data_IF_261025111282
#
_entry.id   IF_261025111282
#
_cell.length_a   1.000
_cell.length_b   1.000
_cell.length_c   1.000
_cell.angle_alpha   90.00
_cell.angle_beta   90.00
_cell.angle_gamma   90.00
#
_symmetry.space_group_name_H-M   'P 1'
#
loop_
_entity.id
_entity.type
_entity.pdbx_description
1 polymer ?
#
# COMPACT_ATOMS: atom_id res chain seq x y z
N UNK A 1 22.02 4.78 -6.84
CA UNK A 1 20.74 5.11 -7.50
C UNK A 1 20.50 6.28 -7.08
N UNK A 2 19.75 7.57 -7.94
CA UNK A 2 18.79 8.79 -7.95
C UNK A 2 17.33 8.44 -7.04
N UNK A 3 17.48 8.58 -5.93
CA UNK A 3 15.98 8.13 -5.20
C UNK A 3 15.34 9.34 -5.68
N UNK A 4 15.80 10.22 -5.90
CA UNK A 4 14.65 10.83 -6.85
C UNK A 4 14.03 10.80 -8.21
N UNK A 5 14.49 9.75 -8.82
CA UNK A 5 14.30 9.23 -9.69
C UNK A 5 13.57 8.26 -10.01
N UNK A 6 12.59 8.13 -10.67
CA UNK A 6 11.35 6.84 -10.99
C UNK A 6 12.03 5.50 -11.16
N UNK A 7 11.94 4.34 -10.71
CA UNK A 7 12.14 3.16 -10.69
C UNK A 7 11.19 2.34 -12.12
N UNK A 8 12.13 1.33 -12.65
CA UNK A 8 11.30 0.48 -13.71
C UNK A 8 9.99 0.22 -13.25
N UNK A 9 8.45 0.46 -13.50
CA UNK A 9 7.66 0.16 -12.85
C UNK A 9 7.58 -1.36 -12.77
N UNK A 10 8.04 -2.08 -13.34
CA UNK A 10 7.52 -3.39 -13.46
C UNK A 10 6.61 -3.92 -13.54
N UNK A 11 5.36 -3.23 -14.48
CA UNK A 11 4.13 -2.82 -14.68
C UNK A 11 3.57 -4.11 -15.14
N UNK A 12 4.19 -4.27 -16.44
CA UNK A 12 4.02 -5.67 -17.47
C UNK A 12 5.05 -7.19 -17.03
N UNK A 13 4.49 -7.98 -17.71
CA UNK A 13 5.52 -9.27 -17.38
C UNK A 13 5.25 -10.27 -18.62
N UNK A 14 6.48 -11.08 -19.03
CA UNK A 14 6.22 -11.88 -20.23
C UNK A 14 5.44 -12.65 -20.17
N UNK A 15 4.59 -12.91 -19.01
CA UNK A 15 3.42 -14.16 -19.07
C UNK A 15 1.62 -13.35 -18.88
N UNK A 16 2.54 -11.94 -18.50
CA UNK A 16 0.97 -11.27 -18.77
C UNK A 16 0.01 -11.99 -20.62
N UNK A 17 -1.37 -12.33 -20.00
CA UNK A 17 -2.44 -12.60 -20.71
C UNK A 17 -3.53 -11.13 -21.52
N UNK A 18 -3.79 -11.37 -22.11
CA UNK A 18 -4.89 -10.28 -22.53
C UNK A 18 -5.88 -9.70 -21.23
N UNK A 19 -6.12 -9.81 -20.81
CA UNK A 19 -6.92 -9.93 -19.80
C UNK A 19 -6.02 -8.95 -18.54
N UNK A 20 -5.08 -8.97 -18.04
CA UNK A 20 -3.85 -8.11 -17.30
C UNK A 20 -3.47 -7.72 -18.19
N UNK A 21 -3.00 -7.32 -19.38
CA UNK A 21 -2.78 -6.71 -20.38
C UNK A 21 -3.46 -5.51 -20.32
N UNK A 22 -5.18 -5.53 -20.28
CA UNK A 22 -6.00 -4.53 -21.13
C UNK A 22 -6.48 -3.61 -19.58
N UNK A 23 -5.96 -3.99 -18.21
CA UNK A 23 -5.93 -3.00 -16.94
C UNK A 23 -4.78 -2.69 -17.45
N UNK A 24 -3.54 -3.26 -17.48
CA UNK A 24 -2.79 -2.56 -16.75
C UNK A 24 -2.12 -1.72 -17.93
N UNK A 25 -2.85 -1.33 -19.08
CA UNK A 25 -2.93 -0.48 -19.85
C UNK A 25 -3.38 0.81 -19.30
N UNK A 26 -4.67 0.74 -19.07
CA UNK A 26 -5.30 1.93 -18.26
C UNK A 26 -4.35 2.41 -17.00
N UNK A 27 -3.74 1.81 -16.30
CA UNK A 27 -2.46 1.76 -15.16
C UNK A 27 -1.45 2.38 -15.69
N UNK A 28 -0.50 1.90 -16.80
CA UNK A 28 0.49 2.51 -17.72
C UNK A 28 0.06 3.76 -17.97
N UNK A 29 -1.51 4.35 -18.46
CA UNK A 29 -1.96 5.90 -18.88
C UNK A 29 -1.80 6.52 -17.97
N UNK A 30 -1.88 6.16 -16.50
CA UNK A 30 -2.37 7.30 -14.98
C UNK A 30 -0.68 7.63 -15.16
N UNK A 31 0.13 6.32 -14.94
CA UNK A 31 1.41 6.52 -14.49
C UNK A 31 2.55 7.51 -15.54
N UNK A 32 2.63 6.80 -17.04
CA UNK A 32 2.80 7.99 -17.82
C UNK A 32 2.53 8.95 -18.25
N UNK A 33 1.40 9.84 -17.82
CA UNK A 33 0.28 10.80 -17.73
C UNK A 33 -0.56 11.67 -18.63
N UNK A 34 -0.69 10.02 -19.64
CA UNK A 34 -1.62 10.42 -21.17
C UNK A 34 -2.71 10.11 -20.71
N UNK A 35 -3.12 9.46 -19.77
CA UNK A 35 -4.55 9.61 -19.35
C UNK A 35 -4.50 10.00 -17.55
N UNK A 36 -6.04 11.18 -17.50
CA UNK A 36 -6.46 11.49 -16.72
C UNK A 36 -7.15 10.66 -15.70
N UNK A 37 -6.72 11.24 -14.32
CA UNK A 37 -6.82 10.02 -13.40
C UNK A 37 -8.54 9.52 -13.31
N UNK A 38 -9.41 11.06 -13.27
CA UNK A 38 -10.96 10.21 -13.54
C UNK A 38 -11.41 10.06 -14.73
N UNK A 39 -10.59 9.55 -15.67
CA UNK A 39 -10.98 9.10 -17.25
C UNK A 39 -10.38 7.80 -16.81
N UNK A 40 -9.45 7.46 -16.41
CA UNK A 40 -8.56 6.32 -16.38
C UNK A 40 -9.62 5.21 -14.70
N UNK A 41 -10.34 6.37 -13.81
CA UNK A 41 -11.08 5.55 -13.34
C UNK A 41 -12.44 4.93 -13.92
N UNK A 42 -13.18 5.84 -14.90
CA UNK A 42 -14.43 5.47 -15.45
C UNK A 42 -13.90 4.48 -16.49
N UNK A 43 -12.79 4.24 -16.89
CA UNK A 43 -12.30 2.94 -18.13
C UNK A 43 -12.22 1.83 -17.35
N UNK A 44 -11.58 1.62 -15.97
CA UNK A 44 -11.01 0.76 -15.00
C UNK A 44 -12.95 0.22 -14.77
N UNK A 45 -13.48 1.05 -14.38
CA UNK A 45 -14.96 0.83 -13.75
C UNK A 45 -15.55 0.25 -14.85
N UNK A 46 -15.57 0.49 -16.06
CA UNK A 46 -16.67 -0.02 -17.36
C UNK A 46 -16.00 -1.49 -17.53
N UNK A 47 -14.61 -2.05 -17.39
CA UNK A 47 -13.86 -2.89 -17.86
C UNK A 47 -14.56 -3.90 -16.80
N UNK A 48 -14.27 -3.71 -15.31
CA UNK A 48 -14.50 -4.53 -14.56
C UNK A 48 -15.73 -4.81 -14.58
N UNK A 49 -16.87 -4.28 -14.93
CA UNK A 49 -18.23 -4.30 -14.85
C UNK A 49 -18.63 -5.12 -16.16
N UNK A 50 -18.03 -5.12 -17.45
CA UNK A 50 -18.20 -5.36 -18.53
C UNK A 50 -18.09 -6.35 -18.57
N UNK A 51 -16.60 -7.25 -18.04
CA UNK A 51 -15.82 -8.47 -18.22
C UNK A 51 -16.85 -9.56 -17.29
N UNK A 52 -17.35 -8.77 -16.08
CA UNK A 52 -18.09 -9.63 -14.83
C UNK A 52 -19.51 -9.89 -15.77
N UNK A 53 -19.97 -8.77 -16.38
CA UNK A 53 -21.18 -9.12 -16.98
C UNK A 53 -20.90 -9.80 -18.12
N UNK A 54 -19.84 -9.64 -18.97
CA UNK A 54 -19.82 -10.59 -19.95
C UNK A 54 -19.56 -12.50 -19.67
N UNK A 55 -18.90 -12.58 -18.94
CA UNK A 55 -18.69 -13.87 -17.92
C UNK A 55 -20.07 -14.37 -17.64
N UNK A 56 -21.14 -13.43 -16.84
CA UNK A 56 -22.56 -14.13 -16.73
C UNK A 56 -23.20 -14.47 -17.74
N UNK A 57 -23.20 -13.58 -18.88
CA UNK A 57 -23.99 -13.85 -19.89
C UNK A 57 -23.66 -14.94 -20.86
N UNK A 58 -22.13 -15.41 -20.43
CA UNK A 58 -21.50 -16.80 -21.14
C UNK A 58 -22.42 -17.77 -20.49
N UNK A 59 -22.24 -17.99 -19.17
CA UNK A 59 -22.73 -18.85 -18.69
C UNK A 59 -23.98 -18.93 -18.47
N UNK A 60 -25.45 -18.19 -18.66
CA UNK A 60 -26.36 -18.30 -18.99
C UNK A 60 -26.55 -18.78 -20.28
N UNK A 61 -26.10 -18.11 -20.96
CA UNK A 61 -26.07 -19.13 -22.86
C UNK A 61 -25.37 -20.97 -22.70
N UNK A 62 -24.80 -21.22 -21.34
CA UNK A 62 -24.78 -22.47 -21.46
C UNK A 62 -25.90 -23.58 -21.68
N UNK A 63 -25.88 -25.09 -21.66
CA UNK A 63 -26.98 -25.94 -21.73
C UNK A 63 -26.24 -27.29 -20.69
N UNK A 64 -26.79 -27.11 -19.45
CA UNK A 64 -27.49 -26.49 -18.94
C UNK A 64 -27.22 -25.53 -18.49
N UNK A 65 -28.04 -24.07 -18.64
CA UNK A 65 -27.49 -22.57 -18.14
C UNK A 65 -27.07 -22.90 -16.28
N UNK A 66 -25.81 -21.76 -16.21
CA UNK A 66 -25.46 -21.77 -15.33
C UNK A 66 -24.46 -23.01 -14.94
N UNK A 67 -23.76 -23.99 -15.18
CA UNK A 67 -23.44 -25.17 -15.31
C UNK A 67 -21.85 -24.99 -15.51
N UNK A 68 -21.14 -25.90 -14.29
CA UNK A 68 -20.43 -25.84 -14.37
C UNK A 68 -19.46 -27.65 -14.45
N UNK A 69 -18.82 -27.66 -15.50
CA UNK A 69 -17.74 -28.94 -15.53
C UNK A 69 -16.95 -29.17 -14.16
N UNK A 70 -16.36 -30.74 -14.15
CA UNK A 70 -16.04 -31.26 -12.84
C UNK A 70 -14.27 -30.13 -12.59
N UNK A 71 -14.06 -29.43 -13.84
CA UNK A 71 -12.73 -29.35 -14.29
C UNK A 71 -12.75 -27.77 -13.62
N UNK A 72 -13.67 -27.22 -14.36
CA UNK A 72 -14.18 -25.41 -14.10
C UNK A 72 -14.58 -25.50 -12.74
N UNK A 73 -15.25 -26.51 -11.66
CA UNK A 73 -15.33 -26.06 -10.40
C UNK A 73 -14.08 -26.27 -9.47
N UNK A 74 -12.99 -27.03 -10.06
CA UNK A 74 -11.49 -26.64 -9.44
C UNK A 74 -10.80 -25.03 -10.15
N UNK A 75 -11.36 -24.15 -10.74
CA UNK A 75 -10.79 -23.14 -11.62
C UNK A 75 -12.19 -22.13 -12.21
N UNK A 76 -13.66 -22.18 -11.32
CA UNK A 76 -13.99 -21.23 -11.75
C UNK A 76 -13.83 -19.93 -11.72
N UNK A 77 -12.76 -19.30 -11.13
CA UNK A 77 -12.51 -18.18 -11.35
C UNK A 77 -11.95 -17.37 -12.67
N UNK A 78 -11.57 -19.02 -13.87
CA UNK A 78 -11.19 -18.56 -14.84
C UNK A 78 -12.20 -18.51 -15.81
N UNK A 79 -13.19 -19.37 -15.70
CA UNK A 79 -14.85 -19.06 -16.52
C UNK A 79 -16.05 -18.14 -16.32
N UNK A 80 -16.01 -17.99 -14.86
CA UNK A 80 -16.91 -17.67 -14.28
C UNK A 80 -16.78 -15.65 -13.97
N UNK A 81 -18.07 -14.91 -13.83
CA UNK A 81 -17.72 -13.67 -13.00
C UNK A 81 -16.91 -13.46 -11.99
N UNK A 82 -15.61 -13.00 -11.49
CA UNK A 82 -14.97 -12.46 -10.33
C UNK A 82 -14.67 -11.42 -10.16
N UNK A 83 -15.35 -10.78 -10.38
CA UNK A 83 -14.42 -8.95 -9.85
C UNK A 83 -13.74 -8.65 -9.13
N UNK A 84 -13.79 -10.04 -7.93
CA UNK A 84 -13.04 -9.83 -7.00
C UNK A 84 -11.61 -10.04 -6.84
N UNK A 85 -11.30 -11.20 -7.85
CA UNK A 85 -9.87 -11.25 -8.51
C UNK A 85 -9.26 -10.27 -9.28
N UNK A 86 -10.03 -9.55 -10.20
CA UNK A 86 -9.89 -8.01 -10.91
C UNK A 86 -9.14 -6.92 -9.87
N UNK A 87 -9.88 -6.58 -9.28
CA UNK A 87 -9.75 -5.68 -8.23
C UNK A 87 -8.47 -6.05 -7.59
N UNK A 88 -8.28 -7.32 -7.22
CA UNK A 88 -6.71 -7.98 -6.20
C UNK A 88 -5.91 -7.48 -7.47
N UNK A 89 -5.59 -8.47 -8.58
CA UNK A 89 -4.85 -8.00 -9.35
C UNK A 89 -4.37 -6.63 -10.04
N UNK A 90 -5.35 -5.72 -9.89
CA UNK A 90 -5.57 -4.24 -10.30
C UNK A 90 -4.97 -3.66 -9.06
N UNK A 91 -5.49 -3.84 -7.47
CA UNK A 91 -4.36 -3.00 -6.50
C UNK A 91 -3.06 -3.55 -6.15
N UNK A 92 -2.63 -5.01 -6.45
CA UNK A 92 -1.10 -5.98 -6.16
C UNK A 92 -0.41 -4.87 -7.42
N UNK A 93 -1.07 -4.49 -8.43
CA UNK A 93 -0.56 -4.18 -9.84
C UNK A 93 0.07 -2.49 -9.15
N UNK A 94 -0.80 -1.95 -8.39
CA UNK A 94 -0.67 -0.30 -8.31
C UNK A 94 0.31 -0.14 -7.01
N UNK A 95 0.29 -1.20 -5.97
CA UNK A 95 0.78 -1.41 -4.61
C UNK A 95 2.52 -1.68 -5.70
N UNK A 96 2.41 -2.59 -6.27
CA UNK A 96 4.10 -2.68 -7.01
C UNK A 96 4.37 -1.49 -7.84
N UNK A 97 3.68 -0.96 -8.62
CA UNK A 97 4.14 0.43 -9.27
C UNK A 97 4.27 1.23 -8.23
N UNK A 98 3.35 1.69 -7.60
CA UNK A 98 3.71 2.41 -6.80
C UNK A 98 4.94 2.72 -5.48
N UNK A 99 5.40 1.95 -5.05
CA UNK A 99 7.02 1.57 -4.93
C UNK A 99 8.11 2.05 -5.74
N UNK A 100 7.67 2.32 -6.93
CA UNK A 100 8.67 2.83 -8.34
C UNK A 100 8.33 4.33 -8.00
N UNK A 101 7.59 5.06 -7.89
CA UNK A 101 6.93 6.54 -7.86
C UNK A 101 7.97 7.08 -6.60
N UNK A 102 8.99 7.85 -6.85
CA UNK A 102 9.40 8.73 -5.62
C UNK A 102 8.13 9.71 -4.54
N UNK A 103 8.20 10.13 -3.07
CA UNK A 103 7.30 10.80 -2.68
C UNK A 103 7.29 12.28 -3.05
N UNK A 104 6.04 12.67 -3.87
CA UNK A 104 5.52 13.80 -4.33
C UNK A 104 6.07 13.58 -5.91
N UNK A 105 6.66 12.47 -6.21
CA UNK A 105 6.52 12.37 -8.01
C UNK A 105 5.09 12.68 -8.06
N UNK A 106 5.15 13.45 -10.04
CA UNK A 106 3.55 13.41 -10.44
C UNK A 106 2.71 11.78 -10.45
N UNK A 107 3.53 11.02 -10.83
CA UNK A 107 3.21 9.87 -10.92
C UNK A 107 2.36 9.33 -10.05
N UNK A 108 3.52 9.22 -8.49
CA UNK A 108 2.69 8.62 -7.44
C UNK A 108 1.47 9.78 -7.12
N UNK A 109 1.40 10.60 -7.18
CA UNK A 109 0.44 11.67 -7.25
C UNK A 109 -1.08 11.39 -7.97
N UNK A 110 -0.82 10.88 -9.25
CA UNK A 110 -1.80 10.56 -9.67
C UNK A 110 -2.24 9.20 -9.73
N UNK A 111 -1.56 8.44 -9.18
CA UNK A 111 -2.27 6.64 -8.37
C UNK A 111 -3.09 7.47 -7.55
N UNK A 112 -2.63 8.20 -6.50
CA UNK A 112 -3.35 8.55 -5.77
C UNK A 112 -4.57 9.44 -5.86
N UNK A 113 -4.53 9.88 -6.73
CA UNK A 113 -5.85 10.43 -7.54
C UNK A 113 -6.54 9.78 -8.36
N UNK A 114 -6.26 8.81 -8.84
CA UNK A 114 -6.90 7.69 -9.81
C UNK A 114 -7.84 6.69 -8.76
N UNK A 115 -7.23 6.53 -7.51
CA UNK A 115 -7.75 5.67 -6.20
C UNK A 115 -9.06 6.41 -5.58
N UNK A 116 -8.68 7.92 -5.67
CA UNK A 116 -10.15 9.10 -5.19
C UNK A 116 -11.05 9.07 -6.31
N UNK A 117 -10.76 8.92 -7.39
CA UNK A 117 -11.86 8.83 -8.48
C UNK A 117 -12.36 7.69 -8.92
N UNK A 118 -12.06 6.80 -8.38
CA UNK A 118 -12.45 5.70 -8.21
C UNK A 118 -13.95 5.29 -6.60
N UNK A 119 -13.11 5.94 -5.88
CA UNK A 119 -14.03 6.20 -4.14
C UNK A 119 -15.05 6.52 -4.81
N UNK A 120 -15.00 7.99 -5.97
CA UNK A 120 -15.67 8.58 -6.16
C UNK A 120 -17.21 8.36 -6.92
N UNK A 121 -16.91 7.54 -7.79
CA UNK A 121 -17.76 7.05 -9.12
C UNK A 121 -19.20 6.28 -8.34
N UNK A 122 -20.36 6.44 -8.54
CA UNK A 122 -21.14 5.46 -8.35
C UNK A 122 -21.02 4.04 -7.78
N UNK A 123 -21.03 4.24 -6.60
CA UNK A 123 -21.36 2.63 -6.38
C UNK A 123 -22.46 2.15 -6.72
N UNK A 124 -22.41 0.95 -6.80
CA UNK A 124 -22.81 -0.18 -7.80
C UNK A 124 -22.35 -1.29 -7.19
N UNK A 125 -22.48 -2.37 -8.01
CA UNK A 125 -22.48 -3.88 -7.74
C UNK A 125 -22.68 -4.59 -9.03
N UNK A 126 -21.49 -5.65 -9.04
CA UNK A 126 -21.76 -6.24 -10.46
C UNK A 126 -21.79 -8.16 -10.17
N UNK A 127 -21.92 -8.66 -11.48
CA UNK A 127 -22.19 -10.33 -10.77
C UNK A 127 -20.46 -10.91 -10.68
N UNK A 128 -20.81 -11.71 -9.22
CA UNK A 128 -19.63 -12.37 -8.61
C UNK A 128 -20.33 -13.70 -8.55
N UNK A 129 -19.00 -14.95 -8.87
CA UNK A 129 -19.38 -16.17 -8.16
C UNK A 129 -18.33 -16.23 -6.60
N UNK A 130 -19.00 -16.35 -5.66
CA UNK A 130 -17.91 -17.23 -4.83
C UNK A 130 -18.08 -18.32 -4.04
N UNK A 131 -17.81 -18.79 -3.06
CA UNK A 131 -17.35 -20.28 -2.32
C UNK A 131 -18.43 -20.12 -1.02
N UNK A 132 -18.98 -21.00 -0.81
CA UNK A 132 -19.88 -21.17 0.42
C UNK A 132 -18.79 -22.22 1.36
N UNK A 133 -19.65 -22.07 2.64
CA UNK A 133 -18.63 -23.08 3.52
C UNK A 133 -18.51 -24.25 3.27
N UNK A 134 -19.46 -25.55 2.08
CA UNK A 134 -18.70 -26.36 1.28
C UNK A 134 -18.28 -26.22 0.27
N UNK A 135 -17.43 -25.57 -0.06
CA UNK A 135 -16.26 -24.69 -1.83
C UNK A 135 -17.59 -24.93 -2.42
N UNK A 136 -18.88 -24.50 -2.58
CA UNK A 136 -19.66 -24.79 -3.33
C UNK A 136 -19.91 -23.12 -4.30
N UNK A 137 -20.31 -23.42 -5.42
CA UNK A 137 -20.27 -22.07 -5.85
C UNK A 137 -21.43 -21.46 -6.49
N UNK A 138 -21.17 -20.41 -5.19
CA UNK A 138 -22.28 -19.24 -5.25
C UNK A 138 -22.81 -18.14 -6.00
N UNK A 139 -23.83 -17.86 -6.62
CA UNK A 139 -24.20 -16.86 -7.64
C UNK A 139 -24.95 -15.57 -7.32
N UNK A 140 -24.19 -14.37 -7.39
CA UNK A 140 -24.36 -13.53 -6.66
C UNK A 140 -23.98 -11.78 -7.00
N UNK A 141 -23.82 -10.74 -6.41
CA UNK A 141 -23.17 -9.71 -6.84
C UNK A 141 -22.04 -9.45 -5.45
N UNK A 142 -21.37 -8.14 -6.37
CA UNK A 142 -20.34 -7.71 -5.94
C UNK A 142 -20.47 -6.14 -5.47
N UNK A 143 -20.02 -5.52 -4.59
CA UNK A 143 -19.82 -4.01 -4.09
C UNK A 143 -18.00 -3.75 -4.82
N UNK A 144 -17.94 -2.79 -6.03
CA UNK A 144 -16.69 -2.88 -6.51
C UNK A 144 -16.34 -1.44 -5.66
N UNK A 145 -14.70 -1.18 -5.69
CA UNK A 145 -13.90 0.03 -5.58
C UNK A 145 -14.75 0.40 -4.11
N UNK A 146 -14.64 -0.25 -2.75
CA UNK A 146 -15.47 -0.25 -1.97
C UNK A 146 -14.51 0.65 -0.64
N UNK A 147 -13.36 1.67 -1.52
CA UNK A 147 -12.75 2.34 -0.60
C UNK A 147 -13.03 3.70 0.05
N UNK A 148 -12.42 3.37 1.75
CA UNK A 148 -13.22 3.81 2.53
C UNK A 148 -14.26 3.60 3.32
N UNK A 149 -14.27 2.48 3.20
CA UNK A 149 -15.16 1.36 3.86
C UNK A 149 -14.07 0.64 4.43
N UNK A 150 -14.99 0.01 5.36
CA UNK A 150 -14.71 -1.67 6.22
C UNK A 150 -14.27 -2.70 4.92
N UNK A 151 -14.71 -2.59 4.06
CA UNK A 151 -14.69 -3.29 2.60
C UNK A 151 -13.38 -3.44 1.89
N UNK A 152 -12.78 -1.89 2.77
CA UNK A 152 -11.62 -1.96 1.83
C UNK A 152 -10.48 -2.76 2.26
N UNK A 153 -10.47 -2.88 3.34
CA UNK A 153 -9.62 -3.88 4.19
C UNK A 153 -9.11 -5.61 3.48
N UNK A 154 -10.16 -5.89 2.75
CA UNK A 154 -9.73 -6.95 1.44
C UNK A 154 -8.52 -6.30 1.20
N UNK A 155 -7.91 -5.37 0.36
CA UNK A 155 -6.57 -4.96 0.10
C UNK A 155 -5.43 -4.13 0.60
N UNK A 156 -5.40 -4.88 1.99
CA UNK A 156 -4.37 -4.33 2.74
C UNK A 156 -3.05 -5.44 2.47
N UNK A 157 -3.65 -6.77 2.67
CA UNK A 157 -2.73 -8.03 2.29
C UNK A 157 -2.06 -7.83 1.32
N UNK A 158 -2.61 -7.36 0.04
CA UNK A 158 -1.55 -6.87 -0.97
C UNK A 158 -0.86 -6.06 -1.05
N UNK A 159 -0.54 -4.59 -0.28
CA UNK A 159 0.27 -3.78 0.02
C UNK A 159 1.08 -4.14 1.03
N UNK A 160 0.65 -5.08 2.47
CA UNK A 160 1.50 -6.09 3.09
C UNK A 160 2.63 -6.46 2.56
N UNK A 161 1.73 -7.34 1.85
CA UNK A 161 2.95 -8.38 0.63
C UNK A 161 4.01 -7.60 -0.02
N UNK A 162 4.00 -6.38 -0.77
CA UNK A 162 4.84 -5.64 -1.38
C UNK A 162 5.59 -4.90 -0.01
N UNK A 163 5.18 -4.53 0.57
CA UNK A 163 5.68 -4.28 2.12
C UNK A 163 7.15 -5.12 2.66
N UNK A 164 6.53 -6.47 2.85
CA UNK A 164 6.91 -7.25 3.52
C UNK A 164 8.46 -8.02 2.78
N UNK A 165 8.01 -7.79 1.05
CA UNK A 165 9.22 -8.32 0.11
C UNK A 165 10.48 -7.69 -0.06
N UNK A 166 9.86 -6.20 0.26
CA UNK A 166 10.72 -5.16 0.24
C UNK A 166 11.51 -4.99 1.48
N UNK A 167 11.02 -5.23 2.63
CA UNK A 167 11.79 -5.13 4.22
C UNK A 167 12.29 -6.26 4.44
N UNK A 168 12.25 -7.48 3.37
CA UNK A 168 12.49 -8.52 4.31
C UNK A 168 13.88 -8.86 4.92
N UNK A 169 14.26 -9.54 5.81
CA UNK A 169 15.91 -9.39 6.33
C UNK A 169 16.78 -9.68 5.66
N UNK A 170 16.63 -10.08 4.57
CA UNK A 170 17.96 -10.82 3.14
C UNK A 170 17.53 -10.26 2.28
N UNK A 171 17.00 -8.98 2.01
CA UNK A 171 16.86 -8.03 0.71
C UNK A 171 18.00 -7.13 1.16
N UNK A 172 18.34 -6.12 0.09
CA UNK A 172 19.52 -5.62 -0.01
C UNK A 172 19.05 -3.93 0.71
N UNK A 173 17.90 -3.81 1.53
CA UNK A 173 17.03 -2.82 1.82
C UNK A 173 18.82 -2.29 2.60
N UNK A 174 19.24 -2.70 3.44
CA UNK A 174 20.45 -1.94 4.08
C UNK A 174 21.13 -1.72 3.35
N UNK A 175 21.82 -1.35 2.08
CA UNK A 175 22.64 -1.13 1.16
C UNK A 175 21.93 0.31 0.53
N UNK A 176 22.57 1.24 0.64
CA UNK A 176 22.34 2.79 0.57
C UNK A 176 21.81 2.89 -0.71
N UNK A 177 20.81 3.17 -1.19
CA UNK A 177 20.74 3.67 -3.04
C UNK A 177 20.20 2.33 -3.40
N UNK A 178 20.50 1.29 -2.79
CA UNK A 178 19.73 0.16 -3.65
C UNK A 178 18.30 0.09 -4.03
N UNK A 179 18.04 -0.43 -4.50
CA UNK A 179 16.33 -1.08 -5.35
C UNK A 179 15.69 -0.86 -4.37
N UNK A 180 15.71 -1.97 -3.13
CA UNK A 180 14.71 -2.05 -2.32
C UNK A 180 14.82 -0.91 -1.31
N UNK A 181 15.76 -0.54 -1.39
CA UNK A 181 15.58 0.71 -0.34
C UNK A 181 14.80 1.68 -0.70
N UNK A 182 15.23 2.02 -1.83
CA UNK A 182 14.12 3.17 -2.74
C UNK A 182 12.55 2.76 -2.51
N UNK A 183 12.57 1.50 -3.03
CA UNK A 183 10.87 1.25 -2.81
C UNK A 183 10.74 1.33 -2.17
N UNK A 184 11.54 0.63 -0.97
CA UNK A 184 10.48 1.03 0.53
C UNK A 184 9.87 2.23 1.01
N UNK A 185 10.77 3.11 0.61
CA UNK A 185 10.33 3.96 0.91
C UNK A 185 9.13 5.34 0.58
N UNK A 186 9.18 4.36 -0.78
CA UNK A 186 8.24 5.12 -1.96
C UNK A 186 7.03 3.95 -1.41
N UNK A 187 6.99 2.90 -1.50
CA UNK A 187 5.66 2.61 -1.21
C UNK A 187 5.19 2.94 0.29
N UNK A 188 5.95 3.21 0.96
CA UNK A 188 5.57 3.60 2.58
C UNK A 188 5.11 5.58 2.37
N UNK A 189 5.38 6.46 1.55
CA UNK A 189 4.64 7.14 1.19
C UNK A 189 3.70 7.30 0.45
N UNK A 190 3.66 6.36 0.04
CA UNK A 190 1.95 6.04 -1.12
C UNK A 190 1.15 5.68 -0.26
N UNK A 191 1.36 4.38 0.74
CA UNK A 191 0.81 3.85 2.00
C UNK A 191 -0.05 5.20 3.22
N UNK A 192 1.05 5.65 3.32
CA UNK A 192 0.96 6.85 4.45
C UNK A 192 -0.52 7.63 3.78
N UNK A 193 -0.49 8.34 2.28
CA UNK A 193 -1.75 8.92 1.41
C UNK A 193 -2.41 8.28 1.84
N UNK A 194 -2.98 6.84 1.55
CA UNK A 194 -3.92 6.26 1.00
C UNK A 194 -4.86 5.76 2.51
N UNK A 195 -4.08 5.87 3.52
CA UNK A 195 -4.11 5.81 4.52
C UNK A 195 -4.84 7.04 5.16
N UNK A 196 -4.18 8.12 5.12
CA UNK A 196 -4.46 9.56 5.84
C UNK A 196 -6.01 9.66 5.01
N UNK A 197 -6.25 9.58 3.79
CA UNK A 197 -7.22 9.85 2.48
C UNK A 197 -8.58 9.05 2.86
N UNK A 198 -8.21 8.10 3.83
CA UNK A 198 -9.41 6.88 4.35
C UNK A 198 -9.72 6.02 3.11
N UNK A 199 -8.66 5.69 2.27
CA UNK A 199 -8.31 5.04 1.02
C UNK A 199 -8.72 3.62 1.13
N UNK A 200 -7.73 3.23 1.84
CA UNK A 200 -6.95 2.07 2.03
C UNK A 200 -6.20 1.97 3.53
N UNK A 201 -6.77 1.54 4.57
CA UNK A 201 -5.96 1.87 5.91
C UNK A 201 -4.90 0.60 5.99
N UNK A 202 -3.65 1.36 5.54
CA UNK A 202 -1.96 0.27 4.90
C UNK A 202 -1.60 0.28 6.19
N UNK A 203 -1.91 0.59 8.06
CA UNK A 203 -1.10 1.00 9.05
C UNK A 203 -0.43 -0.68 9.54
N UNK A 204 -1.16 -1.49 8.89
CA UNK A 204 -0.44 -2.67 10.14
C UNK A 204 1.11 -3.17 8.81
N UNK A 205 0.74 -1.90 7.39
CA UNK A 205 2.46 -2.43 7.02
C UNK A 205 3.17 -1.31 7.32
N UNK A 206 3.04 -0.37 8.25
CA UNK A 206 3.96 1.15 8.31
C UNK A 206 5.09 0.57 9.09
N UNK A 207 6.05 0.91 8.13
CA UNK A 207 7.51 1.12 8.70
C UNK A 207 8.19 1.67 10.10
N UNK A 208 7.30 2.05 10.59
CA UNK A 208 7.23 2.71 12.07
C UNK A 208 7.33 1.37 13.00
N UNK A 209 6.71 0.23 12.59
CA UNK A 209 7.23 -1.02 13.67
C UNK A 209 8.81 -0.78 13.43
N UNK A 210 9.28 -1.19 12.09
CA UNK A 210 11.20 -1.40 12.13
C UNK A 210 11.40 -0.81 12.42
N UNK A 211 11.31 0.89 13.26
CA UNK A 211 12.17 1.19 13.81
C UNK A 211 11.83 1.13 15.79
N UNK A 212 10.91 0.24 15.84
CA UNK A 212 11.06 -0.18 17.40
C UNK A 212 11.79 -1.15 18.12
N UNK A 213 12.40 -1.13 18.82
CA UNK A 213 13.28 -2.20 19.34
C UNK A 213 12.24 -3.43 20.11
N UNK A 214 11.09 -3.69 20.22
CA UNK A 214 10.53 -4.67 20.36
C UNK A 214 9.84 -5.33 19.44
N UNK A 215 9.75 -4.75 18.01
CA UNK A 215 10.05 -5.47 16.64
C UNK A 215 11.06 -6.75 15.98
N UNK A 216 10.54 -7.76 15.70
CA UNK A 216 11.58 -9.00 15.47
C UNK A 216 12.36 -8.80 14.66
N UNK A 217 12.34 -7.65 13.78
CA UNK A 217 13.14 -7.44 12.59
C UNK A 217 14.27 -6.42 12.73
N UNK A 218 13.96 -5.58 14.38
CA UNK A 218 14.67 -4.35 14.94
C UNK A 218 16.31 -5.16 15.04
N UNK A 219 17.03 -4.56 14.02
CA UNK A 219 18.51 -5.23 14.13
C UNK A 219 19.51 -5.07 15.70
N UNK A 220 20.18 -6.05 16.45
CA UNK A 220 20.69 -5.83 17.30
C UNK A 220 22.27 -5.00 16.66
N UNK A 221 22.47 -3.80 17.59
CA UNK A 221 23.67 -3.12 17.28
C UNK A 221 24.67 -3.12 17.51
N UNK A 222 24.93 -4.30 18.76
CA UNK A 222 26.31 -4.92 18.79
C UNK A 222 26.48 -6.13 18.18
N UNK A 223 25.91 -6.93 17.96
CA UNK A 223 25.95 -8.08 17.16
C UNK A 223 26.51 -7.38 15.59
N UNK A 224 25.28 -6.51 14.66
CA UNK A 224 25.44 -6.00 13.77
C UNK A 224 25.43 -4.52 13.93
N UNK A 225 26.59 -4.20 13.91
CA UNK A 225 27.25 -2.93 14.30
C UNK A 225 26.98 -1.97 13.46
N UNK A 226 27.66 -2.26 12.04
CA UNK A 226 27.33 -1.63 10.83
C UNK A 226 26.36 -1.78 9.85
N UNK A 227 25.80 -2.64 9.65
CA UNK A 227 24.46 -3.64 8.96
C UNK A 227 23.19 -2.86 9.28
N UNK A 228 23.43 -3.37 10.65
CA UNK A 228 22.38 -2.90 11.85
C UNK A 228 21.68 -1.32 11.73
N UNK A 229 22.83 -0.48 11.89
CA UNK A 229 22.62 1.13 11.73
C UNK A 229 22.27 1.76 10.00
N UNK A 230 22.91 1.19 9.31
CA UNK A 230 22.44 1.14 8.08
C UNK A 230 20.86 0.17 7.73
N UNK A 231 20.33 -0.63 7.92
CA UNK A 231 19.45 -1.14 8.29
C UNK A 231 18.22 -0.43 8.93
N UNK A 232 18.60 0.00 10.40
CA UNK A 232 17.83 1.27 11.00
C UNK A 232 17.85 2.62 9.84
N UNK A 233 18.74 2.90 9.09
CA UNK A 233 18.98 3.91 8.54
C UNK A 233 17.87 3.99 7.32
N UNK A 234 17.76 2.70 6.32
CA UNK A 234 16.74 2.48 5.65
C UNK A 234 15.23 2.62 6.28
N UNK A 235 15.29 2.10 7.10
CA UNK A 235 13.31 2.05 7.85
C UNK A 235 13.55 3.27 8.20
N UNK A 236 14.48 4.05 8.35
CA UNK A 236 13.89 5.50 9.25
C UNK A 236 13.31 6.30 8.21
N UNK A 237 14.12 6.29 6.93
CA UNK A 237 13.57 6.90 5.36
C UNK A 237 12.25 6.58 5.17
N UNK A 238 11.86 5.57 5.31
CA UNK A 238 10.74 4.67 4.91
C UNK A 238 9.81 4.85 6.30
N UNK A 239 10.24 4.89 7.62
CA UNK A 239 9.19 5.84 8.61
C UNK A 239 8.99 7.19 8.61
N UNK A 240 9.48 7.69 7.95
CA UNK A 240 10.15 9.20 7.70
C UNK A 240 8.59 10.02 6.81
N UNK A 241 8.23 9.00 6.11
CA UNK A 241 7.01 9.37 5.50
C UNK A 241 5.86 8.93 6.37
N UNK A 242 5.68 8.91 7.36
CA UNK A 242 4.31 8.81 8.31
C UNK A 242 4.47 9.80 9.29
N UNK A 243 5.77 10.74 9.09
CA UNK A 243 6.32 11.58 10.70
C UNK A 243 6.49 12.80 9.93
N UNK A 244 6.79 12.85 8.80
CA UNK A 244 7.54 13.87 8.21
C UNK A 244 6.18 15.35 7.85
N UNK A 245 4.98 14.42 6.87
CA UNK A 245 3.87 14.96 6.26
C UNK A 245 2.88 15.33 7.50
N UNK A 246 2.46 16.56 7.55
CA UNK A 246 1.78 17.19 8.72
C UNK A 246 0.64 16.40 8.79
N UNK A 247 -0.27 15.97 7.91
CA UNK A 247 -1.14 15.33 7.65
C UNK A 247 -0.95 13.68 8.21
N UNK A 248 -0.42 13.11 7.70
CA UNK A 248 0.50 12.21 8.27
C UNK A 248 0.60 11.47 9.34
N UNK A 249 1.71 12.79 10.00
CA UNK A 249 2.00 12.87 11.44
C UNK A 249 0.82 13.16 12.45
N UNK A 250 -0.15 14.02 11.96
CA UNK A 250 -1.39 14.05 13.06
C UNK A 250 -2.52 12.95 13.08
N UNK A 251 -2.00 12.64 11.84
CA UNK A 251 -3.30 11.15 11.67
C UNK A 251 -2.42 9.84 12.83
N UNK A 252 -1.05 9.71 12.99
CA UNK A 252 -0.35 8.59 13.71
C UNK A 252 -0.66 8.94 15.04
N UNK A 253 -0.64 10.54 15.23
CA UNK A 253 -0.97 11.33 16.84
C UNK A 253 -1.97 10.85 17.59
N UNK A 254 -3.25 10.85 16.19
CA UNK A 254 -4.36 10.37 16.96
C UNK A 254 -4.53 8.79 17.25
N UNK A 255 -4.34 8.33 16.04
CA UNK A 255 -4.35 7.03 16.22
C UNK A 255 -3.79 6.42 17.76
N UNK A 256 -1.88 7.08 17.61
CA UNK A 256 -1.71 6.54 19.35
C UNK A 256 -2.49 6.73 20.37
N UNK A 257 -3.27 8.00 20.55
CA UNK A 257 -4.30 8.79 21.20
C UNK A 257 -5.39 7.99 21.42
N UNK A 258 -6.29 7.17 20.62
CA UNK A 258 -6.57 6.41 20.70
C UNK A 258 -6.30 5.05 21.27
N UNK A 259 -5.21 4.94 21.58
CA UNK A 259 -4.58 2.99 21.17
C UNK A 259 -5.42 2.05 20.00
N UNK A 260 -4.88 2.80 19.11
CA UNK A 260 -5.87 1.99 17.76
C UNK A 260 -4.89 0.62 17.22
N UNK A 261 -4.67 -0.38 18.89
CA UNK A 261 -3.91 -1.34 18.50
C UNK A 261 -3.05 -1.70 18.80
N UNK A 262 -1.84 -2.74 18.67
CA UNK A 262 -0.67 -2.85 19.14
C UNK A 262 0.15 -1.90 18.65
N UNK A 263 0.57 -1.25 17.52
CA UNK A 263 1.43 -0.21 16.73
C UNK A 263 1.04 1.22 17.39
N UNK A 264 -0.11 1.46 17.51
CA UNK A 264 -0.78 2.56 17.20
C UNK A 264 -0.73 2.99 18.82
N UNK A 265 -0.11 3.12 19.98
CA UNK A 265 -0.21 3.69 21.25
C UNK A 265 0.82 4.67 21.70
N UNK A 266 -0.09 5.15 23.02
CA UNK A 266 1.07 6.31 23.36
C UNK A 266 2.36 5.85 23.76
N UNK A 267 2.49 4.64 24.23
CA UNK A 267 3.76 3.93 24.96
C UNK A 267 4.73 4.19 23.61
N UNK A 268 4.18 3.53 22.22
CA UNK A 268 4.97 3.31 21.24
C UNK A 268 5.34 4.68 20.43
N UNK A 269 4.45 5.70 21.10
CA UNK A 269 5.02 7.34 20.25
C UNK A 269 6.19 7.80 21.01
N UNK A 270 6.22 7.27 21.75
CA UNK A 270 7.11 8.05 23.50
C UNK A 270 8.76 7.34 23.06
N UNK A 271 8.53 5.74 22.63
CA UNK A 271 9.51 4.99 22.26
C UNK A 271 9.70 5.36 21.08
N UNK A 272 9.17 5.72 20.07
CA UNK A 272 10.32 6.80 18.83
C UNK A 272 10.51 7.64 18.71
N UNK A 273 9.89 8.53 19.76
CA UNK A 273 11.01 9.86 20.64
C UNK A 273 12.18 9.58 20.88
N UNK A 274 12.16 8.28 21.74
CA UNK A 274 13.46 8.08 22.10
C UNK A 274 14.47 7.59 21.46
N UNK A 275 13.90 6.60 20.10
CA UNK A 275 14.67 5.86 19.05
C UNK A 275 14.63 7.39 18.01
N UNK A 276 14.12 8.29 17.45
CA UNK A 276 14.80 9.55 17.20
C UNK A 276 15.86 10.23 17.60
N UNK A 277 15.75 10.35 19.32
CA UNK A 277 16.34 10.86 19.78
C UNK A 277 18.18 9.94 19.94
N UNK A 278 17.88 8.91 20.07
CA UNK A 278 18.99 8.29 20.02
C UNK A 278 19.90 8.17 18.75
N UNK A 279 19.48 8.00 17.44
CA UNK A 279 19.88 8.29 16.09
C UNK A 279 20.14 9.56 15.96
N UNK A 280 19.52 10.67 16.14
CA UNK A 280 20.23 11.78 16.11
C UNK A 280 21.34 11.95 16.80
N UNK A 281 21.88 11.32 17.86
CA UNK A 281 22.83 11.52 18.72
C UNK A 281 24.13 10.27 18.70
N UNK A 282 23.66 9.37 17.83
CA UNK A 282 24.59 8.03 17.67
C UNK A 282 25.88 7.87 16.54
N UNK A 283 26.96 8.69 16.83
CA UNK A 283 28.33 8.57 15.51
C UNK A 283 27.90 7.50 14.83
N UNK A 284 27.34 6.24 15.01
CA UNK A 284 27.87 5.38 14.31
C UNK A 284 26.95 5.41 12.88
N UNK A 285 25.47 6.14 13.15
CA UNK A 285 24.64 6.46 12.27
C UNK A 285 25.32 7.39 10.93
N UNK A 286 24.94 7.42 10.13
CA UNK A 286 25.35 8.10 8.75
C UNK A 286 24.63 9.71 9.05
N UNK A 287 25.20 10.76 8.74
CA UNK A 287 25.18 11.99 9.12
C UNK A 287 23.59 11.94 8.76
N UNK A 288 23.27 12.10 7.13
CA UNK A 288 22.01 12.23 6.55
C UNK A 288 20.82 11.63 7.61
N UNK A 289 21.19 10.05 8.04
CA UNK A 289 20.26 9.69 8.74
C UNK A 289 19.99 10.67 10.41
N UNK A 290 21.17 11.20 10.98
CA UNK A 290 21.19 11.95 12.06
C UNK A 290 20.30 12.83 12.19
N UNK A 291 20.87 13.88 10.76
CA UNK A 291 20.04 14.73 10.52
C UNK A 291 18.15 14.86 10.20
N UNK A 292 17.78 13.61 9.60
CA UNK A 292 16.48 13.13 9.12
C UNK A 292 15.86 12.66 10.47
N UNK A 293 16.56 11.97 11.61
CA UNK A 293 16.01 11.98 13.23
C UNK A 293 15.56 13.10 13.89
N UNK A 294 17.09 13.84 14.04
CA UNK A 294 16.80 15.30 14.20
C UNK A 294 15.23 16.25 14.00
N UNK A 295 15.39 16.23 12.56
CA UNK A 295 14.38 16.81 12.01
C UNK A 295 13.08 16.42 12.50
N UNK A 296 12.98 15.17 12.29
CA UNK A 296 11.61 14.77 12.86
C UNK A 296 11.46 14.52 14.23
N UNK A 297 12.21 14.69 15.36
CA UNK A 297 12.03 14.89 16.07
C UNK A 297 11.72 16.18 17.02
N UNK A 298 12.25 17.35 16.23
CA UNK A 298 12.02 18.63 16.48
C UNK A 298 10.46 18.58 16.37
N UNK A 299 9.75 18.24 14.74
CA UNK A 299 8.08 17.67 14.64
C UNK A 299 7.86 17.68 15.75
N UNK A 300 7.77 16.16 16.09
CA UNK A 300 7.01 15.33 17.56
C UNK A 300 6.86 16.31 18.24
N UNK A 301 8.29 16.83 18.81
CA UNK A 301 7.87 17.64 19.78
C UNK A 301 7.30 18.76 19.76
N UNK A 302 7.46 19.71 18.89
CA UNK A 302 6.62 20.91 18.35
C UNK A 302 4.84 20.67 18.25
N UNK A 303 4.52 19.48 17.84
CA UNK A 303 2.88 19.38 18.37
C UNK A 303 2.90 18.75 19.45
N UNK A 304 3.42 18.67 20.75
CA UNK A 304 3.03 18.67 22.11
C UNK A 304 3.11 20.11 22.38
N UNK A 305 3.30 21.26 21.74
CA UNK A 305 3.60 22.77 22.25
C UNK A 305 2.44 23.05 22.07
N UNK A 306 1.72 22.72 20.88
CA UNK A 306 0.54 23.17 20.21
C UNK A 306 -0.84 22.97 20.82
N UNK A 307 -0.51 21.57 21.60
CA UNK A 307 -1.64 21.16 21.88
C UNK A 307 -2.25 21.60 23.15
N UNK A 308 -0.89 21.68 23.85
CA UNK A 308 -1.32 22.21 25.31
C UNK A 308 -1.39 24.11 25.17
N UNK A 309 -1.30 25.21 24.22
CA UNK A 309 -1.94 25.92 23.86
C UNK A 309 -3.29 25.97 23.79
N UNK A 310 -3.94 24.45 23.53
CA UNK A 310 -5.66 25.01 23.05
C UNK A 310 -6.46 24.29 24.44
N UNK A 311 -5.66 23.67 24.82
CA UNK A 311 -6.17 23.27 26.57
C UNK A 311 -6.17 24.34 27.39
N UNK A 312 -5.85 25.03 27.75
CA UNK A 312 -6.07 26.90 28.29
C UNK A 312 -6.75 27.70 27.79
#
# INVERSE_FOLDING_TARGET
MDKDNVLDYRLFDGDDDAETVAYKQILNGVISQTLPPAEAARQMDEWVTQEAVSRLTKFEDRNPPLSLSDEEMDNIHLVAPNPSRHMDMMIGSIARVSSACPPGHPSQTRLVEFLQALKELPRHEVPNVSYDENHAPVWGTKVIWPFGTEASEFFVPLFQREATDLAYPYSDVETPGSESQIRWRNLQSFMAQLTTLDLIDCRSASALNYILPSFYAYPDLDQRGQDGTRRIAADLEAAAQWLLPDDARTWVRRRCMENAGELWTEGNWDIWRQQLAFFANDERFPAATRALAAAIQAKIEGSRADQRCNDN
#
